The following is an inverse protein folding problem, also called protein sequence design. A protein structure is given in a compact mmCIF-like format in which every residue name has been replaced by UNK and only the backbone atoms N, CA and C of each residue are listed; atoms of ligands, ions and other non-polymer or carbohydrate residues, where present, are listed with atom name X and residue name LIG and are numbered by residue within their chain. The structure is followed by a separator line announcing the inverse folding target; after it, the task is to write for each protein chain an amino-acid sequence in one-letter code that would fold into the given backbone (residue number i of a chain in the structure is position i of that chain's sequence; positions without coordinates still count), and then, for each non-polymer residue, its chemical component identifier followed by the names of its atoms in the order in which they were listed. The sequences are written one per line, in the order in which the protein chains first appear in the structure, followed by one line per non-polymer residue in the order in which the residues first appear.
data_IF_913009161188
#
_entry.id   IF_913009161188
#
_cell.length_a   1.000
_cell.length_b   1.000
_cell.length_c   1.000
_cell.angle_alpha   90.00
_cell.angle_beta   90.00
_cell.angle_gamma   90.00
#
_symmetry.space_group_name_H-M   'P 1'
#
loop_
_entity.id
_entity.type
_entity.pdbx_description
1 polymer ?
#
# COMPACT_ATOMS: atom_id res chain seq x y z
N UNK A 1 -22.49 -45.09 -0.56
CA UNK A 1 -21.60 -44.84 1.13
C UNK A 1 -20.92 -42.86 0.60
N UNK A 2 -21.26 -42.40 0.98
CA UNK A 2 -21.47 -41.06 1.27
C UNK A 2 -20.19 -41.02 2.79
N UNK A 3 -19.27 -40.66 2.94
CA UNK A 3 -18.80 -40.42 4.35
C UNK A 3 -18.73 -38.83 4.18
N UNK A 4 -19.21 -38.21 4.87
CA UNK A 4 -19.34 -36.94 5.67
C UNK A 4 -17.57 -36.38 6.39
N UNK A 5 -17.29 -35.70 6.00
CA UNK A 5 -16.30 -34.68 7.12
C UNK A 5 -17.33 -33.96 7.85
N UNK A 6 -16.73 -34.08 9.51
CA UNK A 6 -17.28 -32.50 9.79
C UNK A 6 -16.08 -31.80 10.61
N UNK A 7 -16.52 -30.43 10.10
CA UNK A 7 -15.10 -29.85 10.28
C UNK A 7 -15.38 -29.40 11.89
N UNK A 8 -13.69 -29.31 12.27
CA UNK A 8 -13.51 -28.94 13.84
C UNK A 8 -12.97 -27.55 13.81
N UNK A 9 -13.91 -26.44 14.34
CA UNK A 9 -13.04 -25.05 14.41
C UNK A 9 -12.17 -25.36 15.91
N UNK A 10 -10.60 -25.44 15.45
CA UNK A 10 -9.71 -25.05 16.93
C UNK A 10 -9.84 -23.71 17.05
N UNK A 11 -10.68 -22.93 17.74
CA UNK A 11 -10.71 -21.75 18.81
C UNK A 11 -9.76 -21.83 19.65
N UNK A 12 -8.40 -21.15 18.94
CA UNK A 12 -7.20 -20.96 20.38
C UNK A 12 -7.62 -19.59 20.96
N UNK A 13 -7.89 -19.70 21.97
CA UNK A 13 -7.95 -19.35 23.46
C UNK A 13 -7.35 -18.29 23.58
N UNK A 14 -7.40 -16.75 23.72
CA UNK A 14 -6.99 -15.74 24.21
C UNK A 14 -6.55 -15.59 25.48
N UNK A 15 -5.88 -14.81 25.68
CA UNK A 15 -5.62 -15.00 27.63
C UNK A 15 -6.35 -13.81 27.62
N UNK A 16 -6.68 -13.82 29.17
CA UNK A 16 -8.12 -12.94 29.84
C UNK A 16 -6.90 -12.30 30.47
N UNK A 17 -6.89 -11.22 30.09
CA UNK A 17 -6.56 -9.62 31.01
C UNK A 17 -7.69 -8.48 31.02
N UNK A 18 -8.08 -8.39 32.32
CA UNK A 18 -9.01 -7.15 32.90
C UNK A 18 -10.40 -6.97 32.14
N UNK A 19 -10.97 -7.74 32.10
CA UNK A 19 -12.77 -7.10 32.62
C UNK A 19 -12.46 -7.16 34.12
N UNK A 20 -12.38 -5.83 34.17
CA UNK A 20 -12.88 -5.00 35.60
C UNK A 20 -13.86 -4.46 35.39
N UNK A 21 -15.12 -4.72 35.87
CA UNK A 21 -15.89 -3.18 36.00
C UNK A 21 -17.51 -3.54 35.21
N UNK A 22 -17.51 -4.78 35.38
CA UNK A 22 -19.31 -4.84 34.92
C UNK A 22 -19.95 -5.47 36.58
N UNK A 23 -20.80 -4.92 37.47
CA UNK A 23 -21.13 -5.20 38.59
C UNK A 23 -22.67 -4.38 38.95
N UNK A 24 -23.49 -4.21 37.92
CA UNK A 24 -24.70 -3.71 38.51
C UNK A 24 -25.26 -3.50 39.42
N UNK A 25 -25.23 -2.24 39.95
CA UNK A 25 -26.15 -1.51 41.00
C UNK A 25 -27.78 -1.15 40.36
N UNK A 26 -28.72 -1.77 40.54
CA UNK A 26 -30.16 -1.37 40.20
C UNK A 26 -30.50 -1.28 41.95
N UNK A 27 -30.36 0.62 42.48
CA UNK A 27 -31.46 0.21 43.93
C UNK A 27 -30.92 2.03 43.96
N UNK A 28 -32.52 2.88 43.90
CA UNK A 28 -32.62 3.94 44.71
C UNK A 28 -31.87 5.16 44.10
N UNK A 29 -32.78 6.06 44.15
CA UNK A 29 -32.99 7.45 43.40
C UNK A 29 -32.64 8.41 43.89
N UNK A 30 -31.49 9.04 43.30
CA UNK A 30 -31.33 10.43 43.73
C UNK A 30 -31.54 11.01 42.19
N UNK A 31 -32.52 12.55 41.98
CA UNK A 31 -32.00 13.42 41.16
C UNK A 31 -30.93 13.71 41.44
N UNK A 32 -30.06 13.90 39.87
CA UNK A 32 -29.03 15.24 40.15
C UNK A 32 -29.17 15.72 38.45
N UNK A 33 -29.25 16.89 38.24
CA UNK A 33 -29.30 17.32 36.62
C UNK A 33 -28.03 17.59 36.61
N UNK A 34 -27.21 16.81 35.18
CA UNK A 34 -26.13 16.79 35.14
C UNK A 34 -26.34 18.03 33.48
N UNK A 35 -25.87 19.59 33.79
CA UNK A 35 -25.73 20.18 32.58
C UNK A 35 -24.51 20.12 32.03
N UNK A 36 -24.92 20.01 30.55
CA UNK A 36 -23.94 19.33 29.38
C UNK A 36 -22.62 20.31 29.47
N UNK A 37 -21.61 19.63 30.02
CA UNK A 37 -20.20 20.00 29.82
C UNK A 37 -19.91 20.00 28.60
N UNK A 38 -19.93 21.06 27.66
CA UNK A 38 -19.21 21.22 26.51
C UNK A 38 -18.12 20.73 26.48
N UNK A 39 -17.11 20.13 25.93
CA UNK A 39 -16.21 20.09 25.49
C UNK A 39 -15.57 20.44 24.81
N UNK A 40 -15.22 21.85 25.00
CA UNK A 40 -13.95 22.48 23.81
C UNK A 40 -12.72 21.88 23.50
N UNK A 41 -12.27 20.58 23.87
CA UNK A 41 -11.03 19.87 23.60
C UNK A 41 -11.00 19.31 21.81
N UNK A 42 -12.01 19.37 21.72
CA UNK A 42 -12.02 18.44 19.82
C UNK A 42 -11.96 20.13 19.12
N UNK A 43 -11.99 20.81 19.17
CA UNK A 43 -11.57 22.02 17.65
C UNK A 43 -9.83 21.93 18.42
N UNK A 44 -9.61 22.08 18.56
CA UNK A 44 -7.80 22.74 19.15
C UNK A 44 -7.20 21.49 18.19
N UNK A 45 -7.29 19.82 18.81
CA UNK A 45 -6.86 18.70 17.72
C UNK A 45 -7.20 19.00 16.13
N UNK A 46 -8.38 19.38 15.90
CA UNK A 46 -9.21 19.69 14.30
C UNK A 46 -8.18 20.90 13.80
N UNK A 47 -7.77 21.73 14.29
CA UNK A 47 -7.02 23.23 13.58
C UNK A 47 -5.92 22.58 14.06
N UNK A 48 -5.26 21.62 14.44
CA UNK A 48 -3.44 21.37 14.52
C UNK A 48 -3.12 20.12 13.63
N UNK A 49 -4.57 19.54 13.27
CA UNK A 49 -4.47 18.59 11.54
C UNK A 49 -4.26 19.71 10.47
N UNK A 50 -5.56 20.35 10.53
CA UNK A 50 -5.58 21.58 9.69
C UNK A 50 -4.27 22.35 9.01
N UNK A 51 -4.07 22.86 10.18
CA UNK A 51 -2.40 23.36 10.18
C UNK A 51 -1.51 22.63 9.46
N UNK A 52 -0.76 20.94 9.79
CA UNK A 52 0.09 20.64 9.67
C UNK A 52 -0.61 20.33 8.44
N UNK A 53 -1.55 20.40 7.44
CA UNK A 53 -1.61 19.46 5.93
C UNK A 53 -1.57 20.80 5.24
N UNK A 54 -1.68 22.10 5.95
CA UNK A 54 -1.38 23.38 4.93
C UNK A 54 0.40 23.43 4.80
N UNK A 55 1.34 23.28 5.65
CA UNK A 55 2.50 22.69 6.04
C UNK A 55 3.25 22.16 5.01
N UNK A 56 2.66 20.88 5.35
CA UNK A 56 3.00 19.74 3.85
C UNK A 56 2.66 20.21 2.62
N UNK A 57 1.74 20.94 2.48
CA UNK A 57 1.16 21.01 1.06
C UNK A 57 1.97 22.75 0.20
N UNK A 58 2.47 22.81 1.18
CA UNK A 58 3.42 24.66 0.55
C UNK A 58 4.84 24.02 0.26
N UNK A 59 5.62 22.45 0.61
CA UNK A 59 6.44 21.91 0.77
C UNK A 59 6.71 21.01 -0.66
N UNK A 60 5.58 20.97 -1.44
CA UNK A 60 6.20 19.82 -2.46
C UNK A 60 5.65 20.89 -3.51
N UNK A 61 5.92 22.24 -3.91
CA UNK A 61 5.65 22.41 -5.09
C UNK A 61 7.05 23.08 -5.91
N UNK A 62 8.19 22.51 -5.31
CA UNK A 62 9.91 22.89 -5.32
C UNK A 62 10.52 21.86 -5.67
N UNK A 63 10.32 21.31 -6.83
CA UNK A 63 11.22 20.39 -7.53
C UNK A 63 10.54 20.31 -8.89
N UNK A 64 10.68 21.01 -9.40
CA UNK A 64 10.32 21.02 -11.24
C UNK A 64 11.81 21.36 -11.93
N UNK A 65 12.91 20.65 -11.92
CA UNK A 65 13.73 20.39 -13.01
C UNK A 65 14.54 19.53 -12.99
N UNK A 66 14.35 18.39 -13.32
CA UNK A 66 15.64 17.26 -13.85
C UNK A 66 15.94 16.98 -15.04
N UNK A 67 17.30 17.13 -15.51
CA UNK A 67 17.95 17.36 -16.53
C UNK A 67 17.48 16.04 -17.10
N UNK A 68 16.68 15.90 -18.62
CA UNK A 68 15.94 15.25 -19.60
C UNK A 68 17.16 14.81 -20.36
N UNK A 69 16.80 13.10 -19.77
CA UNK A 69 16.82 12.05 -20.95
C UNK A 69 18.00 11.25 -21.27
N UNK A 70 19.03 11.46 -20.38
CA UNK A 70 20.12 10.22 -20.00
C UNK A 70 20.44 9.37 -19.18
N UNK A 71 19.57 9.95 -17.86
CA UNK A 71 19.68 9.31 -16.91
C UNK A 71 18.32 8.47 -16.17
N UNK A 72 17.64 7.97 -16.71
CA UNK A 72 15.96 7.34 -16.61
C UNK A 72 16.63 6.38 -15.79
N UNK A 73 17.56 5.22 -16.26
CA UNK A 73 17.64 3.89 -15.66
C UNK A 73 18.14 3.80 -14.27
N UNK A 74 18.94 4.41 -14.36
CA UNK A 74 19.67 4.59 -12.90
C UNK A 74 19.23 5.28 -11.51
N UNK A 75 18.68 6.67 -12.09
CA UNK A 75 17.98 7.19 -11.22
C UNK A 75 16.46 6.30 -10.53
N UNK A 76 15.92 5.57 -11.24
CA UNK A 76 14.86 4.60 -10.79
C UNK A 76 14.90 3.99 -9.51
N UNK A 77 16.64 3.72 -9.59
CA UNK A 77 16.41 2.42 -8.60
C UNK A 77 17.30 3.38 -7.45
N UNK A 78 17.19 4.89 -7.50
CA UNK A 78 17.70 5.26 -6.17
C UNK A 78 16.37 6.08 -5.53
N UNK A 79 15.17 5.68 -6.46
CA UNK A 79 14.13 6.73 -5.77
C UNK A 79 13.80 5.84 -4.23
N UNK A 80 13.65 6.29 -3.54
CA UNK A 80 12.99 5.75 -2.40
C UNK A 80 11.54 4.51 -2.71
N UNK A 81 11.77 2.85 -2.11
CA UNK A 81 10.47 2.53 -2.29
C UNK A 81 9.12 2.54 -2.26
N UNK A 82 8.67 3.91 -1.41
CA UNK A 82 7.56 4.68 -2.09
C UNK A 82 7.56 5.97 -3.25
N UNK A 83 8.28 6.48 -3.27
CA UNK A 83 8.32 7.10 -4.62
C UNK A 83 8.17 5.96 -5.77
N UNK A 84 8.91 4.91 -5.87
CA UNK A 84 9.07 4.20 -6.73
C UNK A 84 7.46 3.76 -6.88
N UNK A 85 6.63 3.51 -5.81
CA UNK A 85 5.35 2.76 -6.33
C UNK A 85 5.02 3.35 -6.29
N UNK A 86 4.50 4.98 -6.20
CA UNK A 86 3.50 5.90 -6.54
C UNK A 86 3.78 6.40 -7.70
N UNK A 87 5.54 6.49 -8.48
CA UNK A 87 5.81 6.62 -10.17
C UNK A 87 5.22 5.03 -10.54
N UNK A 88 6.01 4.41 -9.91
CA UNK A 88 4.95 2.88 -11.29
C UNK A 88 3.41 3.34 -11.40
N UNK A 89 2.84 3.53 -10.22
CA UNK A 89 0.89 3.39 -10.32
C UNK A 89 0.61 4.88 -10.96
N UNK A 90 1.25 5.61 -11.14
CA UNK A 90 0.72 7.12 -12.08
C UNK A 90 1.14 6.29 -13.19
N UNK A 91 2.01 6.05 -13.46
CA UNK A 91 2.27 5.79 -15.47
C UNK A 91 1.53 4.42 -15.69
N UNK A 92 1.80 3.50 -14.57
CA UNK A 92 0.37 2.17 -15.31
C UNK A 92 -0.87 3.20 -15.58
N UNK A 93 -1.55 3.55 -14.70
CA UNK A 93 -2.59 4.12 -14.70
C UNK A 93 -2.91 5.01 -15.65
N UNK A 94 -2.06 5.87 -16.72
CA UNK A 94 -1.78 6.60 -17.91
C UNK A 94 -1.84 6.08 -18.96
N UNK A 95 -1.36 4.57 -19.20
CA UNK A 95 -1.38 3.51 -20.33
C UNK A 95 -2.43 3.23 -20.68
N UNK A 96 -2.95 3.05 -22.01
CA UNK A 96 -4.13 1.80 -22.68
C UNK A 96 -4.43 0.82 -21.79
N UNK A 97 -4.95 -0.04 -21.91
CA UNK A 97 -5.49 -1.46 -21.27
C UNK A 97 -4.42 -2.21 -22.01
N UNK A 98 -4.38 -2.67 -23.46
CA UNK A 98 -3.43 -3.23 -23.86
C UNK A 98 -2.16 -3.05 -23.44
N UNK A 99 -1.31 -1.78 -24.05
CA UNK A 99 -0.17 -0.94 -23.51
C UNK A 99 0.30 -1.61 -21.60
N UNK A 100 -0.86 -1.62 -20.97
CA UNK A 100 -0.47 -1.97 -19.89
C UNK A 100 -0.61 -3.40 -19.44
N UNK A 101 -0.98 -4.42 -20.31
CA UNK A 101 -1.13 -5.50 -20.05
C UNK A 101 0.37 -5.93 -20.79
N UNK A 102 0.58 -5.12 -21.68
CA UNK A 102 1.82 -5.63 -22.48
C UNK A 102 3.52 -5.32 -21.01
N UNK A 103 2.94 -4.52 -20.43
CA UNK A 103 4.22 -3.77 -20.00
C UNK A 103 4.08 -4.61 -18.17
N UNK A 104 3.02 -5.06 -18.41
CA UNK A 104 2.66 -5.99 -17.14
C UNK A 104 3.39 -7.39 -16.98
N UNK A 105 3.01 -7.87 -18.28
CA UNK A 105 3.78 -9.42 -18.62
C UNK A 105 5.13 -8.90 -18.74
N UNK A 106 5.96 -8.17 -19.32
CA UNK A 106 7.09 -7.96 -19.62
C UNK A 106 7.78 -7.68 -18.12
N UNK A 107 7.16 -7.05 -17.29
CA UNK A 107 7.72 -7.05 -15.81
C UNK A 107 7.77 -8.27 -15.08
N UNK A 108 6.34 -8.89 -15.32
CA UNK A 108 6.57 -9.97 -14.42
C UNK A 108 7.62 -11.19 -15.21
N UNK A 109 7.91 -11.09 -16.30
CA UNK A 109 8.81 -12.11 -17.02
C UNK A 109 9.90 -11.54 -16.33
N UNK A 110 10.81 -10.23 -16.70
CA UNK A 110 11.90 -10.04 -16.01
C UNK A 110 11.92 -10.01 -14.42
N UNK A 111 11.19 -9.95 -13.65
CA UNK A 111 11.19 -10.83 -12.17
C UNK A 111 11.35 -11.91 -12.24
N UNK A 112 10.69 -12.92 -12.51
CA UNK A 112 10.70 -14.57 -12.93
C UNK A 112 12.42 -14.39 -13.91
N UNK A 113 12.73 -14.34 -14.50
CA UNK A 113 14.68 -14.19 -14.69
C UNK A 113 15.37 -13.98 -13.63
N UNK A 114 14.88 -12.74 -12.84
CA UNK A 114 15.83 -12.20 -12.14
C UNK A 114 15.61 -13.35 -10.86
N UNK A 115 14.94 -14.70 -10.70
CA UNK A 115 14.40 -15.81 -9.73
C UNK A 115 13.56 -15.06 -8.69
N UNK A 116 12.57 -14.17 -9.15
CA UNK A 116 11.84 -13.43 -8.09
C UNK A 116 10.46 -14.74 -8.12
N UNK A 117 10.11 -15.18 -7.04
CA UNK A 117 8.94 -16.13 -6.85
C UNK A 117 7.67 -15.34 -6.87
N UNK A 118 7.33 -14.11 -8.02
CA UNK A 118 6.03 -13.53 -7.76
C UNK A 118 4.75 -14.08 -7.17
N UNK A 119 4.50 -15.46 -7.47
CA UNK A 119 3.29 -15.60 -6.56
C UNK A 119 3.30 -15.72 -4.75
N UNK A 120 4.70 -16.39 -4.53
CA UNK A 120 4.85 -16.38 -3.04
C UNK A 120 4.67 -14.36 -2.73
N UNK A 121 5.07 -13.35 -3.46
CA UNK A 121 5.30 -12.23 -2.96
C UNK A 121 4.07 -12.11 -3.01
N UNK A 122 2.91 -12.19 -3.78
CA UNK A 122 1.80 -11.66 -4.53
C UNK A 122 1.03 -11.88 -2.92
N UNK A 123 1.20 -13.49 -2.44
CA UNK A 123 0.35 -14.19 -1.66
C UNK A 123 1.03 -13.07 -0.15
N UNK A 124 1.97 -12.76 0.55
CA UNK A 124 2.74 -12.47 1.72
C UNK A 124 1.97 -10.87 1.42
N UNK A 125 1.83 -10.19 0.09
CA UNK A 125 1.30 -8.97 0.02
C UNK A 125 -0.43 -8.57 0.54
N UNK A 126 -0.67 -9.86 0.29
CA UNK A 126 -2.13 -10.27 0.17
C UNK A 126 -3.20 -9.73 -1.06
N UNK A 127 -2.24 -9.86 -2.14
CA UNK A 127 -2.82 -9.54 -3.51
C UNK A 127 -3.21 -10.96 -3.98
N UNK A 128 -5.04 -11.26 -4.11
CA UNK A 128 -5.19 -11.94 -4.75
C UNK A 128 -5.35 -12.90 -5.81
N UNK A 129 -4.57 -12.35 -6.76
CA UNK A 129 -4.47 -12.30 -8.42
C UNK A 129 -3.35 -13.78 -9.00
N UNK A 130 -4.56 -14.39 -9.75
CA UNK A 130 -3.40 -15.76 -9.87
C UNK A 130 -3.55 -15.55 -11.61
N UNK A 131 -3.30 -14.61 -12.24
CA UNK A 131 -3.10 -14.87 -13.43
C UNK A 131 -2.13 -13.32 -13.32
N UNK A 132 -1.90 -12.95 -14.63
CA UNK A 132 -0.89 -11.53 -15.16
C UNK A 132 -2.12 -10.14 -15.19
N UNK A 133 -3.04 -11.28 -16.05
CA UNK A 133 -4.17 -10.20 -16.85
C UNK A 133 -4.89 -9.45 -14.88
N UNK A 134 -4.89 -10.00 -14.31
CA UNK A 134 -5.45 -10.01 -12.74
C UNK A 134 -5.03 -8.94 -11.91
N UNK A 135 -3.77 -8.38 -12.20
CA UNK A 135 -2.54 -7.39 -11.37
C UNK A 135 -3.44 -5.97 -12.42
N UNK A 136 -3.66 -5.55 -10.83
CA UNK A 136 -4.27 -3.99 -11.06
C UNK A 136 -2.78 -3.41 -10.64
N UNK A 137 -2.59 -1.95 -11.77
CA UNK A 137 -1.37 -0.88 -11.30
C UNK A 137 -1.03 -0.59 -10.12
N UNK A 138 -1.96 -0.62 -9.11
CA UNK A 138 -1.73 -0.64 -7.50
C UNK A 138 -1.32 -2.44 -7.20
N UNK A 139 -1.73 -3.53 -7.72
CA UNK A 139 -1.00 -4.84 -7.11
C UNK A 139 0.79 -4.56 -7.59
N UNK A 140 0.83 -4.10 -8.54
CA UNK A 140 2.19 -4.44 -9.71
C UNK A 140 3.23 -3.21 -8.64
N UNK A 141 2.49 -1.89 -8.51
CA UNK A 141 3.39 -1.15 -8.21
C UNK A 141 3.59 -1.42 -6.66
N UNK A 142 2.74 -2.01 -5.65
CA UNK A 142 3.12 -2.88 -4.56
C UNK A 142 4.35 -4.03 -4.61
N UNK A 143 4.18 -4.74 -5.22
CA UNK A 143 4.91 -5.72 -5.86
C UNK A 143 6.35 -5.18 -6.09
N UNK A 144 6.37 -4.12 -7.44
CA UNK A 144 7.82 -3.66 -7.14
C UNK A 144 8.37 -3.10 -5.96
N UNK A 145 7.83 -2.10 -5.33
CA UNK A 145 7.93 -1.47 -3.82
C UNK A 145 8.19 -2.70 -2.81
N UNK A 146 8.12 -3.94 -2.67
CA UNK A 146 8.27 -5.23 -2.16
C UNK A 146 9.81 -5.68 -3.00
N UNK A 147 9.89 -5.57 -4.00
CA UNK A 147 11.23 -6.19 -4.76
C UNK A 147 12.75 -4.43 -4.33
N UNK A 148 12.21 -3.42 -4.36
CA UNK A 148 13.03 -2.80 -4.28
C UNK A 148 13.66 -2.96 -2.90
N UNK A 149 12.84 -2.95 -1.86
CA UNK A 149 12.95 -2.89 -0.29
C UNK A 149 13.67 -4.20 -0.17
N UNK A 150 13.74 -5.43 -0.61
CA UNK A 150 14.03 -6.70 -0.49
C UNK A 150 15.66 -7.15 -1.40
N UNK A 151 15.26 -6.53 -2.60
CA UNK A 151 15.87 -7.31 -3.43
C UNK A 151 16.93 -6.06 -4.37
N UNK A 152 17.43 -4.92 -4.05
CA UNK A 152 17.55 -3.92 -4.78
C UNK A 152 18.68 -3.91 -5.79
N UNK A 153 19.24 -5.14 -6.04
CA UNK A 153 20.11 -5.46 -7.04
C UNK A 153 19.06 -6.10 -8.44
N UNK A 154 17.96 -6.24 -8.09
CA UNK A 154 17.13 -7.02 -9.25
C UNK A 154 16.14 -5.78 -10.22
N UNK A 155 16.15 -4.30 -8.84
CA UNK A 155 15.56 -3.29 -9.49
C UNK A 155 16.74 -2.70 -10.85
N UNK A 156 17.77 -3.45 -10.38
CA UNK A 156 18.74 -2.81 -11.87
C UNK A 156 18.28 -3.22 -13.10
N UNK A 157 17.76 -5.22 -13.11
CA UNK A 157 17.44 -5.78 -13.99
C UNK A 157 16.78 -5.35 -14.75
N UNK A 158 15.74 -4.32 -14.41
CA UNK A 158 14.25 -3.36 -14.36
C UNK A 158 14.42 -2.42 -14.93
N UNK A 159 15.70 -1.78 -14.66
CA UNK A 159 15.62 -0.24 -14.78
C UNK A 159 15.47 0.13 -16.45
N UNK A 160 15.53 -1.05 -17.34
CA UNK A 160 15.34 -0.56 -18.86
C UNK A 160 14.39 -0.18 -19.25
N UNK A 161 12.95 -1.40 -18.60
CA UNK A 161 11.60 -1.74 -19.12
C UNK A 161 10.60 -0.80 -17.81
N UNK A 162 11.76 -0.36 -16.87
CA UNK A 162 10.86 0.71 -15.80
C UNK A 162 11.31 2.25 -16.38
N UNK A 163 12.45 2.74 -17.30
CA UNK A 163 12.68 3.62 -18.00
C UNK A 163 11.97 3.90 -19.23
N UNK A 164 11.17 2.88 -20.23
CA UNK A 164 10.08 3.11 -20.72
C UNK A 164 8.87 3.16 -20.20
N UNK A 165 8.61 2.65 -18.75
CA UNK A 165 7.43 2.95 -18.75
C UNK A 165 7.16 4.33 -17.76
N UNK A 166 8.42 5.23 -17.53
CA UNK A 166 8.54 6.73 -16.98
C UNK A 166 8.68 8.03 -18.02
N UNK A 167 9.30 7.42 -19.05
CA UNK A 167 9.41 8.00 -20.19
C UNK A 167 8.98 7.01 -21.42
N UNK A 168 7.71 6.85 -21.90
CA UNK A 168 6.84 6.52 -22.77
C UNK A 168 6.88 7.64 -23.95
N UNK A 169 8.22 7.42 -24.52
CA UNK A 169 8.48 8.38 -25.59
C UNK A 169 7.46 8.20 -26.83
N UNK A 170 7.48 9.98 -27.38
CA UNK A 170 6.18 10.99 -27.42
C UNK A 170 5.99 9.71 -28.95
#
# INVERSE_FOLDING_TARGET
LRLELPFAPTVRSLPAILAKGLTKVLNEGVTMELEPVKSTASESFADSIRSSLRHARTSASQVVSAPRAVAAGSALTSLSPDDLRDAVYQSLAKLRPKQRAEVTQELIHQLRRAHINVASRLFILGIPARTTEELTPSDLAMLLRSVHFSAPAVMKALSATLGRLFSPDE
#
